data_IF_212415140385
#
_entry.id   IF_212415140385
#
_cell.length_a   1.000
_cell.length_b   1.000
_cell.length_c   1.000
_cell.angle_alpha   90.00
_cell.angle_beta   90.00
_cell.angle_gamma   90.00
#
_symmetry.space_group_name_H-M   'P 1'
#
loop_
_entity.id
_entity.type
_entity.pdbx_description
1 polymer ?
#
# COMPACT_ATOMS: atom_id res chain seq x y z
N UNK A 1 34.76 4.07 -21.64
CA UNK A 1 34.55 4.94 -22.43
C UNK A 1 33.32 5.34 -23.38
N UNK A 2 32.66 6.19 -22.34
CA UNK A 2 31.22 7.32 -23.31
C UNK A 2 31.22 7.02 -24.76
N UNK A 3 30.42 6.46 -25.55
CA UNK A 3 29.63 7.35 -26.91
C UNK A 3 28.75 6.80 -27.12
N UNK A 4 27.62 7.46 -27.77
CA UNK A 4 26.81 8.15 -27.69
C UNK A 4 25.50 8.16 -28.33
N UNK A 5 24.37 9.13 -28.05
CA UNK A 5 22.77 8.69 -28.80
C UNK A 5 23.13 9.58 -30.19
N UNK A 6 23.29 8.59 -31.01
CA UNK A 6 23.00 8.79 -32.68
C UNK A 6 22.00 7.80 -32.72
N UNK A 7 21.00 7.59 -33.30
CA UNK A 7 20.07 8.69 -34.23
C UNK A 7 19.12 7.71 -35.53
N UNK A 8 17.92 7.96 -35.06
CA UNK A 8 16.89 7.80 -36.09
C UNK A 8 16.92 6.03 -36.49
N UNK A 9 16.15 4.90 -36.03
CA UNK A 9 15.05 4.50 -36.75
C UNK A 9 14.26 3.85 -35.68
N UNK A 10 13.51 3.70 -35.64
CA UNK A 10 11.71 2.75 -35.66
C UNK A 10 12.47 1.45 -34.25
N UNK A 11 12.41 1.81 -32.69
CA UNK A 11 11.87 1.12 -31.98
C UNK A 11 10.94 1.74 -31.37
N UNK A 12 10.13 0.35 -31.43
CA UNK A 12 8.28 0.63 -31.00
C UNK A 12 8.56 1.38 -29.38
N UNK A 13 7.86 2.89 -29.22
CA UNK A 13 7.42 2.98 -28.29
C UNK A 13 6.43 1.96 -27.21
N UNK A 14 7.36 1.27 -26.74
CA UNK A 14 6.47 0.40 -25.75
C UNK A 14 7.25 1.05 -24.39
N UNK A 15 7.39 2.41 -24.27
CA UNK A 15 6.97 2.61 -22.42
C UNK A 15 5.41 2.36 -21.88
N UNK A 16 5.40 1.48 -21.72
CA UNK A 16 4.67 0.65 -20.80
C UNK A 16 4.86 1.08 -19.38
N UNK A 17 4.73 2.16 -18.68
CA UNK A 17 4.24 2.57 -17.49
C UNK A 17 3.02 1.84 -17.26
N UNK A 18 3.22 0.76 -16.63
CA UNK A 18 1.96 -0.14 -16.13
C UNK A 18 2.11 0.94 -14.69
N UNK A 19 0.69 1.88 -15.30
CA UNK A 19 0.22 2.66 -13.72
C UNK A 19 -0.74 1.62 -13.32
N UNK A 20 -0.71 0.37 -13.51
CA UNK A 20 -1.71 -0.96 -12.69
C UNK A 20 -1.37 -1.00 -11.18
N UNK A 21 -0.56 0.28 -10.50
CA UNK A 21 -0.77 -0.22 -9.51
C UNK A 21 -0.75 1.34 -8.91
N UNK A 22 -1.57 1.67 -7.72
CA UNK A 22 -1.96 3.01 -7.03
C UNK A 22 -1.33 2.36 -5.78
N UNK A 23 -0.79 3.19 -4.81
CA UNK A 23 -0.30 2.94 -3.27
C UNK A 23 -0.84 4.27 -2.53
N UNK A 24 -1.56 4.16 -1.24
CA UNK A 24 -1.73 4.79 -0.44
C UNK A 24 -1.08 4.60 0.95
N UNK A 25 -0.25 5.41 1.51
CA UNK A 25 0.91 4.85 2.38
C UNK A 25 1.02 5.81 3.92
N UNK A 26 0.75 4.89 4.81
CA UNK A 26 0.52 5.83 6.17
C UNK A 26 1.84 4.96 6.96
N UNK A 27 2.98 5.68 6.96
CA UNK A 27 4.22 5.41 7.96
C UNK A 27 3.58 5.46 9.58
N UNK A 28 4.57 4.11 10.38
CA UNK A 28 4.44 4.80 11.67
C UNK A 28 4.96 5.98 12.23
N UNK A 29 4.26 7.05 12.97
CA UNK A 29 4.65 8.00 13.89
C UNK A 29 5.99 7.78 14.81
N UNK A 30 6.67 8.65 14.24
CA UNK A 30 8.11 7.82 15.72
C UNK A 30 7.94 8.25 16.68
N UNK A 31 8.17 7.46 17.36
CA UNK A 31 8.51 7.27 18.97
C UNK A 31 7.10 6.63 19.74
N UNK A 32 6.13 6.36 19.05
CA UNK A 32 5.09 5.79 19.32
C UNK A 32 5.21 4.93 19.76
N UNK A 33 4.34 4.45 21.23
CA UNK A 33 4.39 3.15 21.63
C UNK A 33 6.19 2.58 21.96
N UNK A 34 6.89 3.37 22.49
CA UNK A 34 8.61 3.16 22.73
C UNK A 34 9.11 3.35 21.26
N UNK A 35 8.80 2.91 20.43
CA UNK A 35 9.07 2.52 18.90
C UNK A 35 8.89 1.09 18.40
N UNK A 36 7.39 0.61 19.00
CA UNK A 36 6.88 -1.01 18.39
C UNK A 36 6.78 -0.87 17.27
N UNK A 37 6.69 -0.02 16.30
CA UNK A 37 5.93 -0.20 15.22
C UNK A 37 7.39 1.17 14.07
N UNK A 38 8.44 1.44 14.54
CA UNK A 38 9.32 1.74 14.31
C UNK A 38 10.08 1.07 12.96
N UNK A 39 9.81 1.92 11.64
CA UNK A 39 10.40 1.06 10.79
C UNK A 39 9.38 0.38 9.66
N UNK A 40 7.80 -0.03 10.62
CA UNK A 40 6.66 -0.18 9.84
C UNK A 40 5.71 0.92 8.88
N UNK A 41 5.02 0.89 7.80
CA UNK A 41 3.93 1.07 7.38
C UNK A 41 2.76 0.13 6.96
N UNK A 42 1.32 1.38 7.21
CA UNK A 42 0.63 0.33 6.65
C UNK A 42 0.70 0.91 5.38
N UNK A 43 -0.03 0.00 3.87
CA UNK A 43 -0.13 0.56 2.98
C UNK A 43 -1.04 -0.08 2.12
N UNK A 44 -2.21 0.77 1.67
CA UNK A 44 -3.47 0.52 0.59
C UNK A 44 -2.92 0.12 -0.66
N UNK A 45 -3.52 -0.73 -1.57
CA UNK A 45 -2.74 -1.07 -2.95
C UNK A 45 -4.10 -1.14 -3.88
N UNK A 46 -4.20 -0.71 -4.90
CA UNK A 46 -5.17 -0.78 -5.86
C UNK A 46 -4.43 -1.30 -6.90
N UNK A 47 -4.69 -2.73 -7.46
CA UNK A 47 -4.17 -3.07 -8.50
C UNK A 47 -5.12 -3.13 -9.58
N UNK A 48 -5.07 -2.52 -10.75
CA UNK A 48 -5.74 -2.20 -12.06
C UNK A 48 -5.55 -3.01 -13.12
N UNK A 49 -6.58 -3.80 -13.55
CA UNK A 49 -6.45 -4.84 -14.71
C UNK A 49 -7.22 -4.32 -15.89
N UNK A 50 -6.85 -4.50 -17.24
CA UNK A 50 -7.47 -4.44 -18.55
C UNK A 50 -6.78 -3.39 -18.76
N UNK A 51 -6.85 -2.52 -20.34
CA UNK A 51 -6.49 -2.16 -21.23
C UNK A 51 -7.54 -0.94 -22.08
N UNK A 52 -6.91 0.51 -21.63
CA UNK A 52 -7.79 1.50 -22.58
C UNK A 52 -9.34 1.79 -21.60
N UNK A 53 -10.11 2.02 -22.72
CA UNK A 53 -11.22 2.24 -21.58
C UNK A 53 -11.97 1.24 -21.12
N UNK A 54 -11.30 0.22 -20.92
CA UNK A 54 -11.72 -0.98 -20.42
C UNK A 54 -10.99 -1.31 -18.52
N UNK A 55 -10.31 -0.47 -18.51
CA UNK A 55 -9.00 -0.33 -17.14
C UNK A 55 -10.42 -0.13 -15.80
N UNK A 56 -10.06 -1.50 -14.84
CA UNK A 56 -10.90 -1.31 -13.84
C UNK A 56 -10.00 -1.71 -12.34
N UNK A 57 -10.14 -1.46 -10.99
CA UNK A 57 -9.48 -1.96 -9.73
C UNK A 57 -9.88 -3.70 -10.60
N UNK A 58 -8.55 -4.17 -10.91
CA UNK A 58 -9.17 -5.88 -10.26
C UNK A 58 -9.01 -6.68 -8.88
N UNK A 59 -7.75 -6.13 -8.07
CA UNK A 59 -7.50 -6.26 -6.92
C UNK A 59 -6.99 -5.34 -5.92
N UNK A 60 -7.35 -5.98 -4.96
CA UNK A 60 -7.31 -4.82 -3.69
C UNK A 60 -6.77 -4.95 -2.70
N UNK A 61 -5.62 -4.71 -1.54
CA UNK A 61 -5.54 -5.16 -0.55
C UNK A 61 -4.68 -4.04 0.23
N UNK A 62 -4.93 -4.51 1.68
CA UNK A 62 -4.06 -3.22 3.12
C UNK A 62 -3.12 -4.62 2.87
N UNK A 63 -1.93 -3.76 3.79
CA UNK A 63 -0.20 -4.35 3.65
C UNK A 63 -0.03 -3.78 5.16
N UNK A 64 0.70 -4.26 5.80
CA UNK A 64 1.79 -3.84 7.08
C UNK A 64 3.10 -4.49 6.56
N UNK A 65 4.22 -3.84 6.49
CA UNK A 65 4.86 -3.89 5.52
C UNK A 65 6.84 -3.18 6.45
N UNK A 66 7.37 -3.59 6.42
CA UNK A 66 9.08 -2.69 6.94
C UNK A 66 8.93 -1.92 5.09
N UNK A 67 9.25 -0.68 5.71
CA UNK A 67 9.61 0.26 4.65
C UNK A 67 10.64 0.00 4.06
N UNK A 68 11.79 -0.58 4.75
CA UNK A 68 13.59 -0.63 3.73
C UNK A 68 13.39 -2.11 3.42
N UNK A 69 12.78 -2.96 3.70
CA UNK A 69 12.31 -4.00 3.50
C UNK A 69 11.22 -4.58 2.67
N UNK A 70 9.78 -4.12 1.69
CA UNK A 70 9.06 -4.24 1.76
C UNK A 70 8.42 -5.61 1.24
N UNK A 71 9.21 -6.76 0.91
CA UNK A 71 8.97 -8.09 1.24
C UNK A 71 8.67 -8.48 2.39
N UNK A 72 8.97 -8.35 3.30
CA UNK A 72 8.74 -8.28 4.74
C UNK A 72 7.23 -7.86 5.06
N UNK A 73 6.42 -8.27 4.79
CA UNK A 73 4.72 -8.24 4.66
C UNK A 73 4.07 -9.02 5.17
N UNK A 74 3.07 -8.10 5.63
CA UNK A 74 1.42 -8.89 5.63
C UNK A 74 0.82 -8.50 5.34
N UNK A 75 0.06 -9.17 3.70
CA UNK A 75 -0.95 -8.58 2.87
C UNK A 75 -2.69 -9.49 3.28
N UNK A 76 -3.63 -8.27 3.29
CA UNK A 76 -4.77 -9.05 3.17
C UNK A 76 -5.42 -8.34 1.94
N UNK A 77 -6.85 -9.27 1.17
CA UNK A 77 -7.28 -8.97 0.83
C UNK A 77 -8.76 -7.88 1.17
N UNK A 78 -8.54 -6.15 0.92
CA UNK A 78 -9.36 -5.91 1.82
C UNK A 78 -9.78 -4.03 0.72
N UNK A 79 -11.33 -3.85 0.37
CA UNK A 79 -11.80 -3.09 0.13
C UNK A 79 -12.55 -1.87 1.19
N UNK A 80 -11.60 -0.74 1.13
CA UNK A 80 -12.32 0.18 2.03
C UNK A 80 -13.17 1.13 0.85
N UNK A 81 -13.49 1.03 0.03
CA UNK A 81 -13.40 1.97 -1.51
C UNK A 81 -12.40 2.52 -2.20
N UNK A 82 -12.96 3.30 -2.99
CA UNK A 82 -11.81 3.25 -4.57
C UNK A 82 -10.47 4.43 -4.30
N UNK A 83 -10.68 5.06 -3.11
CA UNK A 83 -9.58 6.52 -2.76
C UNK A 83 -8.96 5.71 -1.57
N UNK A 84 -9.22 5.10 -1.17
CA UNK A 84 -8.05 4.62 0.45
C UNK A 84 -8.30 6.33 1.33
N UNK A 85 -9.87 6.63 0.96
CA UNK A 85 -9.53 8.06 1.77
C UNK A 85 -9.89 8.07 3.67
N UNK A 86 -9.35 7.28 3.86
CA UNK A 86 -9.68 7.11 5.21
C UNK A 86 -8.05 7.00 6.15
N UNK A 87 -7.80 6.97 7.73
CA UNK A 87 -6.89 7.22 8.31
C UNK A 87 -6.11 5.72 8.93
N UNK A 88 -4.97 5.79 9.65
CA UNK A 88 -4.63 4.23 10.03
C UNK A 88 -4.24 5.38 11.85
N UNK A 89 -4.26 4.17 12.76
CA UNK A 89 -4.65 4.66 13.23
C UNK A 89 -3.48 3.65 14.27
N UNK A 90 -2.51 3.51 14.91
CA UNK A 90 -1.25 2.60 16.09
C UNK A 90 -1.73 2.75 16.86
N UNK A 91 -2.05 1.92 17.85
CA UNK A 91 -2.78 1.66 19.04
C UNK A 91 -1.66 0.50 19.74
N UNK A 92 -2.31 0.02 21.17
CA UNK A 92 -1.75 -0.88 21.56
C UNK A 92 -2.54 -2.40 20.93
N UNK A 93 -3.79 -2.28 21.15
CA UNK A 93 -4.51 -2.93 20.02
C UNK A 93 -3.65 -3.88 18.82
N UNK A 94 -2.89 -2.72 17.66
CA UNK A 94 -2.43 -3.12 16.82
C UNK A 94 -2.68 -1.47 15.55
N UNK A 95 -2.78 -1.99 14.28
CA UNK A 95 -2.30 -1.11 13.53
C UNK A 95 -3.96 -1.12 12.74
N UNK A 96 -4.58 0.11 12.78
CA UNK A 96 -6.07 0.06 12.20
C UNK A 96 -6.78 0.86 10.93
N UNK A 97 -7.10 0.31 10.45
CA UNK A 97 -7.50 1.62 8.85
C UNK A 97 -9.13 2.13 9.65
N UNK A 98 -8.97 3.03 9.38
CA UNK A 98 -10.14 3.31 9.85
C UNK A 98 -10.92 4.17 8.42
N UNK A 99 -12.43 4.21 8.03
CA UNK A 99 -13.04 4.20 7.18
C UNK A 99 -12.79 6.23 7.09
N UNK A 100 -13.40 6.83 6.18
CA UNK A 100 -13.69 8.02 6.46
C UNK A 100 -14.63 8.57 6.98
N UNK A 101 -15.52 9.76 7.85
CA UNK A 101 -15.78 9.81 8.33
C UNK A 101 -17.22 9.99 7.87
N UNK A 102 -18.48 9.30 7.95
CA UNK A 102 -20.05 10.02 7.38
C UNK A 102 -19.72 8.66 6.55
N UNK A 103 -18.60 7.82 6.11
CA UNK A 103 -18.62 6.48 5.25
C UNK A 103 -19.47 5.33 5.99
N UNK A 104 -21.01 4.88 5.98
CA UNK A 104 -21.65 4.09 6.54
C UNK A 104 -22.10 2.85 5.03
N UNK A 105 -21.60 1.82 5.21
CA UNK A 105 -22.34 0.66 4.14
C UNK A 105 -22.21 -0.72 4.99
N UNK A 106 -22.90 -1.20 5.09
CA UNK A 106 -22.54 -2.50 6.02
C UNK A 106 -21.73 -3.43 5.37
N UNK A 107 -21.27 -3.47 4.43
CA UNK A 107 -19.74 -4.74 3.60
C UNK A 107 -18.84 -3.76 4.48
N UNK A 108 -18.50 -2.40 4.79
CA UNK A 108 -17.47 -1.90 4.79
C UNK A 108 -17.28 -1.28 6.61
N UNK A 109 -16.33 -1.65 6.84
CA UNK A 109 -16.14 -2.18 8.20
C UNK A 109 -13.99 -1.74 8.17
N UNK A 110 -13.52 -0.81 9.82
CA UNK A 110 -12.34 -0.60 9.47
C UNK A 110 -11.89 -1.84 9.57
N UNK A 111 -10.37 -2.18 9.25
CA UNK A 111 -9.22 -2.94 9.27
C UNK A 111 -8.41 -3.25 10.10
N UNK A 112 -7.90 -4.42 10.74
CA UNK A 112 -6.74 -4.17 12.42
C UNK A 112 -6.11 -5.41 12.16
N UNK A 113 -4.83 -5.01 12.02
CA UNK A 113 -3.27 -5.90 11.81
C UNK A 113 -3.38 -5.86 13.38
N UNK A 114 -3.73 -6.99 14.05
CA UNK A 114 -3.72 -7.58 15.59
C UNK A 114 -1.92 -7.25 16.30
N UNK A 115 -1.63 -6.92 17.24
CA UNK A 115 -0.57 -7.17 18.09
C UNK A 115 0.24 -8.54 17.67
N UNK A 116 -0.33 -9.82 17.12
CA UNK A 116 0.23 -10.81 16.63
C UNK A 116 0.76 -10.57 15.29
N UNK A 117 0.12 -9.72 14.18
CA UNK A 117 0.31 -9.64 12.77
C UNK A 117 1.41 -8.78 13.05
N UNK A 118 1.76 -7.39 14.10
CA UNK A 118 2.91 -6.94 13.89
C UNK A 118 3.88 -7.67 14.67
N UNK A 119 3.83 -8.37 15.30
CA UNK A 119 5.09 -9.13 16.31
C UNK A 119 5.63 -10.21 15.37
N UNK A 120 4.86 -9.95 14.39
CA UNK A 120 5.67 -11.14 12.69
C UNK A 120 6.71 -9.94 11.95
N UNK A 121 6.32 -8.75 11.93
CA UNK A 121 7.06 -8.22 11.63
C UNK A 121 8.19 -7.27 12.09
N UNK A 122 8.32 -7.63 13.66
CA UNK A 122 9.46 -7.38 14.61
C UNK A 122 10.87 -6.94 13.72
N UNK A 123 11.62 -6.02 14.42
CA UNK A 123 12.49 -5.70 13.85
C UNK A 123 12.41 -5.14 12.32
N UNK A 124 12.05 -4.19 12.04
CA UNK A 124 12.48 -3.51 10.91
C UNK A 124 13.37 -2.51 10.75
N UNK A 125 14.61 -2.45 9.73
CA UNK A 125 15.59 -1.85 9.59
C UNK A 125 15.14 -0.42 9.46
#
# INVERSE_FOLDING_TARGET
MKRFCLGLCACLLLTGCNDDRMEAHWPAPRGILNGQYAGMEMVGIDRWGGYGVNGRVAEQFIELRCIQQPRRRIRRAYWPGPEWAGTVEWGQAGVTYRLPRGWRSPDLHPFTFSPADVARLRECP
#
